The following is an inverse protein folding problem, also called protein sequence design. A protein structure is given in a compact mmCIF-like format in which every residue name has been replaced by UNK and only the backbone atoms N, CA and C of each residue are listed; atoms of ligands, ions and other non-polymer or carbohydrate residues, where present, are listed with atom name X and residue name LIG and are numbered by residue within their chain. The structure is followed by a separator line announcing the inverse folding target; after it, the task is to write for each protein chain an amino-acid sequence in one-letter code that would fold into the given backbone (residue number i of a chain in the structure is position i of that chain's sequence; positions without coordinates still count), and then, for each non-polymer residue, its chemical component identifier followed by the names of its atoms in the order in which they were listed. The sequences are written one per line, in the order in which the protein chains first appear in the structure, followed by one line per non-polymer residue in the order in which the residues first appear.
data_IF_504565981337
#
_entry.id   IF_504565981337
#
_cell.length_a   1.000
_cell.length_b   1.000
_cell.length_c   1.000
_cell.angle_alpha   90.00
_cell.angle_beta   90.00
_cell.angle_gamma   90.00
#
_symmetry.space_group_name_H-M   'P 1'
#
loop_
_entity.id
_entity.type
_entity.pdbx_description
1 polymer ?
#
# COMPACT_ATOMS: atom_id res chain seq x y z
N UNK A 1 14.57 -25.55 3.21
CA UNK A 1 13.64 -25.04 3.76
C UNK A 1 14.27 -23.85 4.38
N UNK A 2 13.76 -22.33 4.02
CA UNK A 2 12.10 -22.07 3.86
C UNK A 2 11.90 -20.73 2.96
N UNK A 3 11.27 -20.88 2.19
CA UNK A 3 10.72 -20.03 1.12
C UNK A 3 9.15 -19.03 2.00
N UNK A 4 9.63 -18.75 3.49
CA UNK A 4 8.80 -18.21 4.61
C UNK A 4 9.02 -16.98 4.69
N UNK A 5 10.33 -16.31 4.26
CA UNK A 5 10.96 -15.05 4.91
C UNK A 5 9.99 -14.15 3.26
N UNK A 6 9.80 -14.31 1.51
CA UNK A 6 9.84 -13.57 0.58
C UNK A 6 8.29 -13.29 1.19
N UNK A 7 7.66 -13.48 1.70
CA UNK A 7 5.86 -13.00 1.94
C UNK A 7 6.04 -12.15 2.83
N UNK A 8 6.69 -11.97 4.02
CA UNK A 8 6.57 -10.84 4.99
C UNK A 8 7.07 -9.67 4.36
N UNK A 9 8.07 -10.06 3.58
CA UNK A 9 8.69 -8.58 3.08
C UNK A 9 7.89 -8.11 1.71
N UNK A 10 6.81 -8.70 1.36
CA UNK A 10 6.11 -8.31 0.43
C UNK A 10 5.10 -7.24 1.29
N UNK A 11 4.63 -7.18 2.59
CA UNK A 11 3.35 -7.02 3.31
C UNK A 11 3.75 -5.21 3.00
N UNK A 12 4.97 -4.77 2.72
CA UNK A 12 4.71 -3.30 3.00
C UNK A 12 5.15 -2.61 2.25
N UNK A 13 5.93 -2.80 1.00
CA UNK A 13 6.14 -2.32 -0.16
C UNK A 13 5.45 -2.48 -1.60
N UNK A 14 4.51 -3.06 -1.51
CA UNK A 14 3.98 -3.36 -2.15
C UNK A 14 3.11 -3.20 -3.85
N UNK A 15 3.62 -1.92 -4.09
CA UNK A 15 3.01 -1.55 -5.20
C UNK A 15 4.26 -1.18 -5.93
N UNK A 16 5.29 -0.30 -5.30
CA UNK A 16 6.77 0.18 -6.62
C UNK A 16 8.00 -1.09 -6.05
N UNK A 17 7.78 -2.09 -5.05
CA UNK A 17 8.81 -2.81 -5.01
C UNK A 17 8.56 -4.02 -5.77
N UNK A 18 7.15 -4.43 -6.21
CA UNK A 18 7.27 -4.93 -7.48
C UNK A 18 7.00 -4.76 -9.11
N UNK A 19 6.58 -3.42 -9.33
CA UNK A 19 6.55 -2.17 -10.08
C UNK A 19 7.94 -2.13 -10.75
N UNK A 20 8.72 -1.59 -9.85
CA UNK A 20 9.95 -1.19 -9.88
C UNK A 20 11.01 -2.77 -10.13
N UNK A 21 10.38 -3.60 -9.47
CA UNK A 21 11.34 -4.55 -10.06
C UNK A 21 10.74 -5.50 -11.06
N UNK A 22 9.40 -5.30 -11.63
CA UNK A 22 8.98 -5.57 -13.07
C UNK A 22 9.66 -5.01 -13.86
N UNK A 23 9.79 -3.65 -13.98
CA UNK A 23 10.58 -2.79 -15.27
C UNK A 23 12.20 -3.30 -15.35
N UNK A 24 12.72 -3.35 -13.82
CA UNK A 24 14.08 -4.28 -13.73
C UNK A 24 14.38 -5.63 -14.27
N UNK A 25 13.49 -5.93 -13.99
CA UNK A 25 13.68 -7.57 -14.42
C UNK A 25 12.82 -8.05 -15.62
N UNK A 26 11.98 -6.89 -16.11
CA UNK A 26 12.18 -7.03 -17.72
C UNK A 26 13.06 -6.09 -18.77
N UNK A 27 13.75 -5.40 -18.26
CA UNK A 27 14.59 -4.29 -18.73
C UNK A 27 16.08 -5.51 -18.75
N UNK A 28 15.96 -6.36 -17.72
CA UNK A 28 17.20 -7.32 -17.53
C UNK A 28 17.14 -8.94 -17.86
N UNK A 29 16.20 -9.33 -18.18
CA UNK A 29 15.70 -10.84 -18.35
C UNK A 29 14.78 -10.89 -19.80
N UNK A 30 15.03 -11.03 -20.91
CA UNK A 30 14.44 -11.15 -21.97
C UNK A 30 13.73 -12.62 -22.01
N UNK A 31 13.44 -13.03 -20.82
CA UNK A 31 13.36 -14.47 -21.16
C UNK A 31 11.60 -14.61 -20.22
N UNK A 32 11.51 -13.46 -19.55
CA UNK A 32 10.23 -13.45 -18.52
C UNK A 32 9.20 -12.70 -19.60
N UNK A 33 7.79 -13.76 -19.57
CA UNK A 33 6.66 -13.42 -20.47
C UNK A 33 5.76 -13.03 -19.20
N UNK A 34 5.06 -12.03 -19.46
CA UNK A 34 3.71 -11.23 -17.74
C UNK A 34 2.99 -12.07 -18.34
N UNK A 35 2.30 -12.33 -16.98
CA UNK A 35 0.97 -12.99 -17.25
C UNK A 35 -0.42 -12.04 -16.94
N UNK A 36 -0.97 -11.57 -18.13
CA UNK A 36 -1.78 -10.38 -17.89
C UNK A 36 -3.07 -10.04 -17.27
N UNK A 37 -3.07 -11.39 -16.33
CA UNK A 37 -3.99 -11.66 -15.49
C UNK A 37 -4.20 -10.51 -14.06
N UNK A 38 -4.46 -9.81 -13.70
CA UNK A 38 -4.15 -9.11 -12.35
C UNK A 38 -4.97 -9.71 -11.15
N UNK A 39 -3.66 -10.16 -10.02
CA UNK A 39 -4.43 -11.28 -9.36
C UNK A 39 -4.97 -10.43 -7.79
N UNK A 40 -4.18 -8.97 -7.63
CA UNK A 40 -5.36 -8.39 -6.88
C UNK A 40 -5.20 -6.99 -7.25
N UNK A 41 -6.68 -6.13 -7.18
CA UNK A 41 -6.49 -4.84 -7.07
C UNK A 41 -6.54 -3.45 -6.14
N UNK A 42 -5.06 -3.36 -5.95
CA UNK A 42 -4.95 -2.73 -4.85
C UNK A 42 -5.65 -0.87 -4.88
N UNK A 43 -5.77 -0.67 -3.55
CA UNK A 43 -6.79 0.81 -3.71
C UNK A 43 -6.45 1.59 -2.64
N UNK A 44 -5.63 2.61 -2.94
CA UNK A 44 -4.76 3.53 -2.05
C UNK A 44 -6.11 4.48 -1.60
N UNK A 45 -6.53 4.34 -0.08
CA UNK A 45 -7.40 5.33 0.03
C UNK A 45 -6.96 5.72 1.87
N UNK A 46 -7.75 6.68 1.99
CA UNK A 46 -7.60 7.91 3.12
C UNK A 46 -8.37 7.15 4.18
N UNK A 47 -7.12 6.69 5.39
CA UNK A 47 -8.48 6.77 7.39
C UNK A 47 -8.36 8.01 7.71
N UNK A 48 -9.48 8.41 8.18
CA UNK A 48 -9.65 9.37 9.17
C UNK A 48 -10.69 8.77 10.48
N UNK A 49 -10.52 10.14 11.31
CA UNK A 49 -11.60 9.72 12.44
C UNK A 49 -12.71 11.10 11.88
N UNK A 50 -12.51 11.99 11.03
CA UNK A 50 -13.41 12.65 10.89
C UNK A 50 -13.89 13.23 9.65
N UNK A 51 -15.33 12.82 9.86
CA UNK A 51 -16.57 12.37 8.61
C UNK A 51 -16.70 13.70 7.38
N UNK A 52 -16.19 15.02 7.75
CA UNK A 52 -16.18 16.16 7.07
C UNK A 52 -15.10 16.34 6.11
N UNK A 53 -14.22 15.26 6.11
CA UNK A 53 -13.06 15.60 5.40
C UNK A 53 -13.59 15.10 3.82
N UNK A 54 -13.59 15.95 2.59
CA UNK A 54 -13.40 15.62 1.33
C UNK A 54 -12.63 15.67 0.78
N UNK A 55 -11.91 14.78 -0.12
CA UNK A 55 -11.30 14.54 -0.92
C UNK A 55 -11.15 15.05 -2.11
N UNK A 56 -10.07 15.95 -2.69
CA UNK A 56 -10.23 16.77 -3.88
C UNK A 56 -8.98 15.47 -5.01
N UNK A 57 -8.32 14.56 -4.89
CA UNK A 57 -7.63 13.54 -5.22
C UNK A 57 -6.08 14.08 -3.91
N UNK A 58 -4.88 13.73 -4.88
CA UNK A 58 -3.29 13.83 -3.78
C UNK A 58 -2.98 15.42 -3.28
N UNK A 59 -3.73 16.30 -3.92
CA UNK A 59 -3.43 17.82 -3.73
C UNK A 59 -4.18 17.84 -2.63
N UNK A 60 -5.19 17.83 -2.66
CA UNK A 60 -6.20 17.78 -1.19
C UNK A 60 -5.77 17.64 0.31
N UNK A 61 -4.96 16.33 0.30
CA UNK A 61 -3.90 16.23 1.28
C UNK A 61 -3.29 16.91 1.97
N UNK A 62 -3.02 18.28 1.03
CA UNK A 62 -1.75 18.96 1.69
C UNK A 62 -2.48 19.89 2.77
N UNK A 63 -3.85 19.85 3.06
CA UNK A 63 -4.34 20.66 4.19
C UNK A 63 -4.32 19.74 5.44
N UNK A 64 -4.05 18.34 5.35
CA UNK A 64 -4.15 17.78 6.31
C UNK A 64 -2.83 16.89 7.21
N UNK A 65 -2.72 16.81 8.15
CA UNK A 65 -1.67 15.87 8.98
C UNK A 65 -1.49 14.88 8.41
N UNK A 66 -0.67 14.07 7.70
CA UNK A 66 -0.56 13.14 6.90
C UNK A 66 0.40 11.80 7.37
N UNK A 67 -0.09 10.71 8.01
CA UNK A 67 0.68 9.35 8.33
C UNK A 67 1.03 8.49 7.28
N UNK A 68 1.76 7.79 6.79
CA UNK A 68 1.87 6.28 5.78
C UNK A 68 3.57 6.26 6.35
N UNK A 69 3.17 4.53 5.87
CA UNK A 69 4.47 4.10 6.09
C UNK A 69 5.70 4.71 5.02
N UNK A 70 6.91 4.51 5.48
CA UNK A 70 7.95 5.18 4.69
C UNK A 70 8.40 3.94 3.22
N UNK A 71 7.73 2.88 3.37
CA UNK A 71 7.96 1.80 2.49
C UNK A 71 6.63 1.95 1.33
N UNK A 72 5.66 2.75 1.69
CA UNK A 72 4.72 2.98 0.72
C UNK A 72 4.93 3.78 -0.70
N UNK A 73 6.38 3.67 -1.05
CA UNK A 73 6.83 4.87 -2.42
C UNK A 73 5.84 5.55 -3.28
N UNK A 74 5.10 4.91 -3.53
CA UNK A 74 3.75 5.95 -4.39
C UNK A 74 3.27 6.47 -3.61
N UNK A 75 3.10 6.39 -2.62
CA UNK A 75 1.98 7.42 -1.40
C UNK A 75 2.96 8.55 -1.20
N UNK A 76 4.41 7.96 -0.61
CA UNK A 76 5.34 9.51 -0.48
C UNK A 76 5.54 9.75 -1.24
N UNK A 77 5.71 9.66 -2.86
CA UNK A 77 6.10 10.18 -4.32
C UNK A 77 5.27 11.41 -4.18
N UNK A 78 3.87 11.10 -4.33
CA UNK A 78 2.89 11.75 -4.22
C UNK A 78 2.24 12.49 -3.07
N UNK A 79 2.80 12.40 -1.91
CA UNK A 79 2.56 13.35 -0.89
C UNK A 79 4.25 14.11 -0.85
N UNK A 80 5.30 14.28 -1.93
CA UNK A 80 6.13 14.55 -2.18
C UNK A 80 6.42 16.42 -1.76
N UNK A 81 6.59 17.06 -0.83
CA UNK A 81 6.30 18.38 -0.88
C UNK A 81 5.48 18.86 0.14
N UNK A 82 4.61 18.04 0.69
CA UNK A 82 3.62 18.06 1.86
C UNK A 82 4.49 18.39 2.99
N UNK A 83 4.19 19.41 3.92
CA UNK A 83 5.32 19.30 4.98
C UNK A 83 4.70 18.83 6.47
N UNK A 84 3.33 18.79 6.40
CA UNK A 84 2.68 17.66 7.47
C UNK A 84 2.65 16.11 7.08
N UNK A 85 3.83 15.46 6.83
CA UNK A 85 3.58 14.18 6.55
C UNK A 85 5.07 13.62 7.67
N UNK A 86 4.00 12.54 8.31
CA UNK A 86 4.63 11.76 9.41
C UNK A 86 4.98 10.20 8.70
N UNK A 87 6.26 9.92 8.36
CA UNK A 87 6.35 8.67 7.97
C UNK A 87 6.35 7.41 8.91
N UNK A 88 6.00 6.42 8.78
CA UNK A 88 5.70 5.73 10.22
C UNK A 88 6.77 4.47 9.60
N UNK A 89 7.17 3.14 10.60
CA UNK A 89 7.65 1.99 10.07
C UNK A 89 6.64 1.14 9.47
N UNK A 90 5.42 1.12 10.51
CA UNK A 90 4.14 0.01 9.24
C UNK A 90 2.61 0.65 9.29
N UNK A 91 2.27 -0.04 8.71
CA UNK A 91 0.65 0.70 8.56
C UNK A 91 -0.26 0.82 10.00
N UNK A 92 0.12 0.11 10.85
CA UNK A 92 -0.29 -0.19 12.51
C UNK A 92 -0.10 1.22 13.25
N UNK A 93 1.18 1.37 13.01
CA UNK A 93 2.14 2.96 13.70
C UNK A 93 1.16 3.74 12.88
N UNK A 94 1.17 4.08 11.24
CA UNK A 94 0.10 4.86 10.96
C UNK A 94 -1.51 4.96 11.64
N UNK A 95 -2.12 3.86 11.68
CA UNK A 95 -3.40 4.23 12.14
C UNK A 95 -3.42 4.13 13.96
N UNK A 96 -2.58 3.95 14.78
CA UNK A 96 -2.42 4.47 15.48
C UNK A 96 -1.91 5.81 16.00
N UNK A 97 -1.29 6.99 15.35
CA UNK A 97 -0.98 8.27 15.39
C UNK A 97 -2.27 8.91 14.81
N UNK A 98 -2.94 7.93 14.18
CA UNK A 98 -4.44 8.58 13.24
C UNK A 98 -5.69 8.57 14.70
N UNK A 99 -5.26 7.06 15.29
CA UNK A 99 -6.04 7.29 16.58
C UNK A 99 -6.22 7.98 17.83
N UNK A 100 -4.87 8.33 17.90
CA UNK A 100 -4.12 9.03 19.16
C UNK A 100 -4.69 10.90 18.54
N UNK A 101 -5.36 11.19 17.51
CA UNK A 101 -5.19 12.23 17.08
C UNK A 101 -4.55 13.33 16.53
N UNK A 102 -2.55 12.80 16.74
CA UNK A 102 -1.74 13.17 16.37
C UNK A 102 -1.78 13.44 14.70
N UNK A 103 -2.43 12.70 13.78
CA UNK A 103 -2.34 12.93 12.42
C UNK A 103 -4.21 13.28 12.25
N UNK A 104 -4.94 14.13 10.85
CA UNK A 104 -5.85 13.94 10.87
C UNK A 104 -6.37 13.06 9.92
N UNK A 105 -5.10 12.49 8.95
CA UNK A 105 -5.24 11.00 8.23
C UNK A 105 -4.67 10.01 7.67
N UNK A 106 -4.71 8.76 7.45
CA UNK A 106 -3.78 8.36 6.98
C UNK A 106 -4.08 7.38 5.98
N UNK A 107 -2.80 7.64 5.14
CA UNK A 107 -3.11 6.99 3.38
C UNK A 107 -2.23 5.35 3.74
N UNK A 108 -3.52 4.48 3.34
CA UNK A 108 -2.70 3.16 3.31
C UNK A 108 -3.71 2.11 2.58
N UNK A 109 -3.04 0.89 1.64
CA UNK A 109 -3.69 0.03 1.13
C UNK A 109 -5.22 0.21 1.86
N UNK A 110 -6.49 0.25 1.13
CA UNK A 110 -7.61 0.06 1.91
C UNK A 110 -7.72 -1.49 2.51
N UNK A 111 -7.31 -2.49 2.15
CA UNK A 111 -7.74 -4.05 2.53
C UNK A 111 -6.75 -4.22 3.75
N UNK A 112 -5.25 -3.69 3.54
CA UNK A 112 -4.72 -4.04 5.08
C UNK A 112 -4.95 -2.89 6.07
N UNK A 113 -5.59 -1.68 5.43
CA UNK A 113 -5.81 -0.43 6.90
C UNK A 113 -7.18 -0.89 7.35
N UNK A 114 -8.10 -1.37 6.89
CA UNK A 114 -9.66 -2.48 7.34
C UNK A 114 -8.88 -3.26 7.63
N UNK A 115 -8.40 -4.13 7.26
CA UNK A 115 -7.91 -5.52 8.17
C UNK A 115 -7.40 -4.97 9.18
N UNK A 116 -6.67 -3.79 9.85
CA UNK A 116 -5.67 -3.35 11.12
C UNK A 116 -6.66 -2.78 11.94
N UNK A 117 -7.98 -2.35 11.34
CA UNK A 117 -8.79 -1.29 11.55
C UNK A 117 -9.97 -2.87 12.66
N UNK A 118 -10.39 -3.87 12.30
CA UNK A 118 -10.95 -5.30 12.74
C UNK A 118 -9.93 -5.58 13.78
N UNK A 119 -8.95 -5.95 13.64
CA UNK A 119 -7.59 -6.68 14.25
C UNK A 119 -7.48 -5.72 15.56
N UNK A 120 -7.25 -4.24 15.54
CA UNK A 120 -7.31 -3.97 16.86
C UNK A 120 -8.17 -2.87 17.51
N UNK A 121 -9.23 -3.18 16.85
CA UNK A 121 -10.53 -2.56 17.42
C UNK A 121 -10.89 -0.83 17.32
N UNK A 122 -10.44 -0.45 16.17
CA UNK A 122 -10.33 1.17 15.89
C UNK A 122 -11.41 1.42 15.54
N UNK A 123 -12.73 1.60 16.23
CA UNK A 123 -13.93 2.21 15.78
C UNK A 123 -14.06 2.99 15.48
N UNK A 124 -13.06 4.35 15.84
CA UNK A 124 -13.86 5.82 14.99
C UNK A 124 -13.08 6.15 14.17
N UNK A 125 -11.99 5.06 13.46
CA UNK A 125 -11.49 5.26 12.07
C UNK A 125 -12.17 5.18 10.80
N UNK A 126 -12.53 5.65 9.72
CA UNK A 126 -13.13 5.99 8.88
C UNK A 126 -12.89 5.45 7.80
N UNK A 127 -12.88 4.99 6.58
CA UNK A 127 -12.33 4.36 5.40
C UNK A 127 -13.01 5.80 4.27
N UNK A 128 -12.55 5.91 3.70
CA UNK A 128 -13.15 7.28 2.53
C UNK A 128 -13.49 6.44 1.33
N UNK A 129 -14.33 7.30 0.59
CA UNK A 129 -14.40 6.43 -0.86
C UNK A 129 -14.56 7.85 -1.59
N UNK A 130 -14.29 8.08 -3.05
CA UNK A 130 -13.74 6.79 -3.16
C UNK A 130 -12.25 6.99 -3.00
N UNK A 131 -11.18 5.54 -3.31
CA UNK A 131 -10.14 5.48 -3.31
C UNK A 131 -8.93 7.06 -3.93
N UNK A 132 -8.08 7.23 -3.58
CA UNK A 132 -7.34 8.31 -4.20
C UNK A 132 -6.78 7.77 -5.59
N UNK A 133 -6.27 6.33 -5.41
CA UNK A 133 -5.79 5.43 -6.87
C UNK A 133 -6.09 3.91 -6.91
N UNK A 134 -6.25 3.58 -7.89
CA UNK A 134 -6.39 1.82 -7.97
C UNK A 134 -5.86 1.52 -9.12
N UNK A 135 -4.86 0.66 -8.71
CA UNK A 135 -4.06 0.12 -9.23
C UNK A 135 -3.68 -1.27 -9.79
N UNK A 136 -4.26 -2.17 -10.40
CA UNK A 136 -3.83 -3.75 -10.76
C UNK A 136 -2.63 -4.39 -10.66
N UNK A 137 -2.97 -4.85 -9.70
CA UNK A 137 -1.24 -5.88 -8.79
C UNK A 137 -1.33 -7.42 -9.97
N UNK A 138 0.20 -7.53 -11.17
CA UNK A 138 0.21 -8.44 -11.07
C UNK A 138 1.47 -9.65 -10.46
N UNK A 139 1.44 -10.73 -10.45
CA UNK A 139 2.54 -11.34 -10.03
C UNK A 139 3.28 -11.90 -11.04
N UNK A 140 4.05 -11.82 -10.56
CA UNK A 140 5.74 -12.13 -11.69
C UNK A 140 5.84 -13.47 -11.06
N UNK A 141 6.41 -14.33 -12.21
CA UNK A 141 6.57 -15.60 -12.06
C UNK A 141 7.88 -15.62 -12.91
N UNK A 142 8.98 -16.33 -11.76
CA UNK A 142 9.92 -16.90 -12.07
C UNK A 142 10.21 -18.08 -13.26
N UNK A 143 11.05 -17.99 -14.48
CA UNK A 143 10.53 -19.25 -15.54
C UNK A 143 11.46 -20.22 -14.89
N UNK A 144 12.02 -20.46 -13.66
CA UNK A 144 12.21 -21.99 -12.90
C UNK A 144 11.70 -22.39 -11.90
N UNK A 145 10.55 -22.50 -12.32
CA UNK A 145 9.66 -23.42 -11.95
C UNK A 145 9.13 -24.37 -12.59
N UNK A 146 10.34 -25.21 -12.92
CA UNK A 146 9.82 -26.62 -13.43
C UNK A 146 10.04 -27.62 -12.29
N UNK A 147 8.83 -27.92 -12.71
CA UNK A 147 8.42 -29.49 -11.41
C UNK A 147 7.89 -28.52 -10.27
N UNK A 148 6.56 -28.24 -10.28
CA UNK A 148 5.69 -28.55 -9.07
C UNK A 148 4.79 -29.51 -9.63
N UNK A 149 5.12 -30.80 -9.62
CA UNK A 149 4.04 -32.25 -10.49
C UNK A 149 3.02 -32.43 -9.34
N UNK A 150 1.61 -31.80 -9.39
CA UNK A 150 0.13 -31.91 -9.09
C UNK A 150 0.41 -33.59 -8.97
N UNK A 151 0.53 -33.89 -7.92
CA UNK A 151 -0.59 -35.50 -7.46
C UNK A 151 -1.44 -35.19 -6.64
#
# INVERSE_FOLDING_TARGET
MPGSRSIHAANSGLVDGEVGRLKFVLGKYKNLRLVPVPIFVAQLTVFTRNPDITLGGWDSLTAYRTATPGSFNLVVNNLKGNPHVSLTNNATSALNLLNENMVDIAVLNRYEGSRLIDVFGFREILVLNPPLETLPIYRLLHKKMNTLSLH
#
